data_IF_232193991673
#
_entry.id   IF_232193991673
#
_cell.length_a   1.000
_cell.length_b   1.000
_cell.length_c   1.000
_cell.angle_alpha   90.00
_cell.angle_beta   90.00
_cell.angle_gamma   90.00
#
_symmetry.space_group_name_H-M   'P 1'
#
loop_
_entity.id
_entity.type
_entity.pdbx_description
1 polymer ?
#
# COMPACT_ATOMS: atom_id res chain seq x y z
N UNK A 1 16.92 -3.31 18.56
CA UNK A 1 16.09 -2.45 17.77
C UNK A 1 15.04 -2.85 19.09
N UNK A 2 13.99 -1.98 19.34
CA UNK A 2 13.06 -1.48 20.33
C UNK A 2 12.00 -1.82 18.93
N UNK A 3 11.15 -2.20 19.76
CA UNK A 3 9.23 -2.37 19.22
C UNK A 3 8.79 -1.03 19.25
N UNK A 4 8.25 -0.68 17.69
CA UNK A 4 7.74 0.29 16.80
C UNK A 4 6.36 0.43 17.49
N UNK A 5 6.72 2.09 18.16
CA UNK A 5 5.50 2.51 18.60
C UNK A 5 4.73 2.64 18.13
N UNK A 6 2.98 3.51 18.33
CA UNK A 6 2.65 4.70 17.14
C UNK A 6 3.26 6.05 17.92
N UNK A 7 3.88 6.86 16.35
CA UNK A 7 3.62 7.91 16.45
C UNK A 7 2.83 8.82 15.37
N UNK A 8 2.46 9.91 16.71
CA UNK A 8 1.67 10.85 16.31
C UNK A 8 2.36 11.84 15.07
N UNK A 9 1.61 11.85 14.09
CA UNK A 9 1.77 12.83 13.35
C UNK A 9 1.02 14.35 12.93
N UNK A 10 1.57 15.46 14.15
CA UNK A 10 1.09 16.79 14.24
C UNK A 10 1.21 17.68 13.19
N UNK A 11 0.29 18.00 12.52
CA UNK A 11 0.59 19.50 11.36
C UNK A 11 -0.09 20.61 12.19
N UNK A 12 1.26 21.57 12.44
CA UNK A 12 0.53 23.22 13.32
C UNK A 12 -0.27 23.62 12.26
N UNK A 13 -0.42 23.76 11.34
CA UNK A 13 -1.18 24.32 10.26
C UNK A 13 -2.66 23.91 9.24
N UNK A 14 -2.97 22.75 9.49
CA UNK A 14 -3.35 22.11 8.64
C UNK A 14 -4.49 22.47 7.14
N UNK A 15 -4.54 23.95 7.33
CA UNK A 15 -5.84 25.18 6.44
C UNK A 15 -4.63 25.48 5.60
N UNK A 16 -3.52 25.46 5.74
CA UNK A 16 -2.69 26.16 4.53
C UNK A 16 -1.50 25.05 3.93
N UNK A 17 -1.42 23.59 4.12
CA UNK A 17 -0.85 22.61 4.31
C UNK A 17 -0.88 22.81 2.63
N UNK A 18 0.65 23.16 1.81
CA UNK A 18 0.92 22.66 0.62
C UNK A 18 1.56 21.06 0.85
N UNK A 19 1.66 20.46 -0.26
CA UNK A 19 2.24 19.13 -0.66
C UNK A 19 3.78 18.81 -0.31
N UNK A 20 4.53 19.68 -0.34
CA UNK A 20 5.64 19.83 -0.20
C UNK A 20 6.10 19.90 1.88
N UNK A 21 5.23 20.22 2.21
CA UNK A 21 5.20 20.56 3.83
C UNK A 21 4.77 19.48 4.52
N UNK A 22 3.74 18.75 3.89
CA UNK A 22 3.33 17.57 4.11
C UNK A 22 3.98 16.17 3.82
N UNK A 23 5.20 16.38 2.78
CA UNK A 23 6.34 15.73 2.44
C UNK A 23 7.20 15.45 4.01
N UNK A 24 8.22 17.21 3.93
CA UNK A 24 8.81 16.84 5.22
C UNK A 24 8.13 16.61 6.38
N UNK A 25 7.22 16.70 6.70
CA UNK A 25 6.15 15.95 8.11
C UNK A 25 6.72 14.62 7.94
N UNK A 26 5.77 13.95 6.80
CA UNK A 26 6.11 12.37 6.43
C UNK A 26 7.24 11.89 6.53
N UNK A 27 8.65 12.35 6.09
CA UNK A 27 9.72 11.82 5.96
C UNK A 27 10.06 12.02 7.78
N UNK A 28 10.28 13.45 8.02
CA UNK A 28 10.69 13.70 9.42
C UNK A 28 9.98 12.41 10.84
N UNK A 29 8.87 12.54 10.60
CA UNK A 29 8.37 11.06 11.44
C UNK A 29 8.18 10.10 10.77
N UNK A 30 9.21 9.00 9.88
CA UNK A 30 9.35 8.11 9.40
C UNK A 30 8.31 7.54 9.10
N UNK A 31 7.04 8.23 8.29
CA UNK A 31 6.45 7.08 8.26
C UNK A 31 6.36 5.92 7.32
N UNK A 32 5.94 4.87 7.37
CA UNK A 32 6.34 3.59 7.02
C UNK A 32 6.88 2.74 7.45
N UNK A 33 8.26 3.64 7.93
CA UNK A 33 9.22 3.07 9.09
C UNK A 33 8.62 2.44 10.74
N UNK A 34 7.70 3.24 11.06
CA UNK A 34 7.04 3.22 12.31
C UNK A 34 5.28 3.49 12.41
N UNK A 35 4.73 2.51 12.66
CA UNK A 35 2.94 2.67 12.83
C UNK A 35 2.88 4.40 13.14
N UNK A 36 1.83 4.72 12.44
CA UNK A 36 1.73 6.03 12.66
C UNK A 36 0.26 6.41 12.65
N UNK A 37 -0.43 7.78 13.30
CA UNK A 37 -1.47 8.34 13.44
C UNK A 37 -1.69 9.66 12.52
N UNK A 38 -2.27 10.49 12.48
CA UNK A 38 -2.54 11.36 12.26
C UNK A 38 -4.02 12.15 12.65
N UNK A 39 -4.28 12.65 13.80
CA UNK A 39 -5.34 13.45 14.10
C UNK A 39 -5.68 14.80 13.51
N UNK A 40 -6.82 14.79 13.10
CA UNK A 40 -8.04 15.60 11.99
C UNK A 40 -8.66 15.67 13.01
N UNK A 41 -8.98 15.78 14.20
CA UNK A 41 -10.22 16.75 14.80
C UNK A 41 -10.19 17.83 14.66
N UNK A 42 -9.59 19.00 14.43
CA UNK A 42 -9.93 20.17 14.01
C UNK A 42 -9.84 20.83 12.55
N UNK A 43 -9.80 19.78 11.49
CA UNK A 43 -10.15 20.10 10.17
C UNK A 43 -12.10 19.78 10.16
N UNK A 44 -12.44 20.67 9.37
CA UNK A 44 -13.73 20.50 8.95
C UNK A 44 -13.83 19.51 7.57
N UNK A 45 -14.70 18.81 7.34
CA UNK A 45 -15.29 17.58 6.28
C UNK A 45 -14.84 17.84 5.20
N UNK A 46 -14.59 19.52 4.32
CA UNK A 46 -14.47 20.30 2.91
C UNK A 46 -12.54 19.73 2.85
N UNK A 47 -12.12 20.42 4.39
CA UNK A 47 -10.84 20.20 4.01
C UNK A 47 -10.17 19.09 4.65
N UNK A 48 -10.62 18.51 5.47
CA UNK A 48 -10.10 16.86 5.54
C UNK A 48 -9.93 15.84 3.98
N UNK A 49 -11.02 16.37 2.99
CA UNK A 49 -11.03 15.84 1.78
C UNK A 49 -10.14 16.37 1.30
N UNK A 50 -9.32 17.60 1.47
CA UNK A 50 -8.82 18.37 0.79
C UNK A 50 -7.22 17.54 1.05
N UNK A 51 -7.44 17.61 2.43
CA UNK A 51 -5.95 17.08 3.00
C UNK A 51 -5.76 15.55 2.62
N UNK A 52 -6.85 14.62 2.83
CA UNK A 52 -6.37 13.67 2.46
C UNK A 52 -5.95 12.95 0.98
N UNK A 53 -6.69 13.90 -0.14
CA UNK A 53 -6.18 14.17 -1.23
C UNK A 53 -5.03 14.58 -1.47
N UNK A 54 -4.08 15.79 -0.51
CA UNK A 54 -2.64 15.89 -0.59
C UNK A 54 -1.77 15.18 -0.05
N UNK A 55 -2.50 14.25 0.80
CA UNK A 55 -1.69 13.08 1.91
C UNK A 55 -1.31 11.98 1.01
N UNK A 56 -2.21 11.75 -0.04
CA UNK A 56 -2.25 10.49 -0.88
C UNK A 56 -1.64 10.68 -2.03
N UNK A 57 -1.11 12.11 -2.49
CA UNK A 57 -0.27 12.43 -3.20
C UNK A 57 1.03 12.44 -2.98
N UNK A 58 1.61 13.07 -1.40
CA UNK A 58 2.58 13.05 -1.04
C UNK A 58 3.01 11.68 -1.05
N UNK A 59 2.75 10.83 -0.38
CA UNK A 59 2.78 9.27 -0.03
C UNK A 59 3.32 8.50 -1.38
N UNK A 60 2.23 8.89 -2.75
CA UNK A 60 2.70 8.20 -3.79
C UNK A 60 4.02 8.78 -4.20
N UNK A 61 4.15 10.11 -3.92
CA UNK A 61 5.48 10.39 -4.97
C UNK A 61 6.79 10.57 -3.41
N UNK A 62 6.48 9.93 -2.44
CA UNK A 62 7.36 9.53 -1.62
C UNK A 62 7.89 7.78 -1.82
N UNK A 63 7.04 7.34 -2.35
CA UNK A 63 6.97 5.81 -2.65
C UNK A 63 6.84 4.54 -1.26
N UNK A 64 6.01 5.35 -0.63
CA UNK A 64 5.55 5.09 0.84
C UNK A 64 3.99 4.46 0.17
N UNK A 65 3.97 3.36 1.44
CA UNK A 65 2.50 2.52 1.40
C UNK A 65 1.60 2.88 2.62
N UNK A 66 0.81 3.26 2.55
CA UNK A 66 -0.13 3.76 3.91
C UNK A 66 -0.64 2.41 4.69
N UNK A 67 -0.28 0.98 4.50
CA UNK A 67 -1.06 -0.09 4.45
C UNK A 67 0.50 -1.11 5.43
N UNK A 68 1.65 -0.65 4.74
CA UNK A 68 2.71 -1.57 4.73
C UNK A 68 4.36 -0.90 4.76
N UNK A 69 5.10 -1.37 5.44
CA UNK A 69 5.67 -1.86 6.81
C UNK A 69 4.41 -1.59 7.86
N UNK A 70 3.77 -0.33 8.18
CA UNK A 70 3.16 -0.07 8.80
C UNK A 70 1.87 0.23 8.34
N UNK A 71 0.53 0.02 8.79
CA UNK A 71 -0.13 1.23 8.38
C UNK A 71 -0.67 2.47 9.37
N UNK A 72 -0.77 3.74 7.96
CA UNK A 72 -1.16 4.57 9.07
C UNK A 72 -2.32 5.24 8.92
N UNK A 73 -2.94 5.46 10.17
CA UNK A 73 -4.38 6.08 10.32
C UNK A 73 -4.53 7.24 10.49
N UNK A 74 -5.83 7.47 9.85
CA UNK A 74 -6.39 8.54 9.97
C UNK A 74 -7.68 9.00 11.23
N UNK A 75 -7.40 9.71 12.55
CA UNK A 75 -8.33 9.88 13.52
C UNK A 75 -9.34 10.99 12.92
N UNK A 76 -10.56 10.93 13.04
CA UNK A 76 -11.63 11.50 12.64
C UNK A 76 -13.16 11.37 13.16
N UNK A 77 -13.65 12.38 13.53
CA UNK A 77 -15.10 12.04 13.69
C UNK A 77 -15.73 12.29 12.47
N UNK A 78 -15.54 12.82 11.46
CA UNK A 78 -16.30 13.19 10.38
C UNK A 78 -16.55 12.03 9.58
N UNK A 79 -15.36 11.10 9.07
CA UNK A 79 -15.60 9.61 7.95
C UNK A 79 -15.71 8.41 9.24
N UNK A 80 -16.36 7.55 9.11
CA UNK A 80 -15.86 6.48 9.43
C UNK A 80 -15.32 5.42 8.24
N UNK A 81 -15.44 5.48 6.84
CA UNK A 81 -14.93 4.44 6.24
C UNK A 81 -13.99 5.78 4.81
N UNK A 82 -12.62 5.20 4.48
CA UNK A 82 -11.98 5.84 2.94
C UNK A 82 -11.28 4.60 2.25
N UNK A 83 -11.66 4.78 1.28
CA UNK A 83 -10.82 3.63 0.17
C UNK A 83 -9.25 3.55 0.34
N UNK A 84 -8.76 4.81 0.50
CA UNK A 84 -7.25 4.45 0.85
C UNK A 84 -6.92 4.16 1.97
N UNK A 85 -7.22 4.98 3.08
CA UNK A 85 -6.72 5.52 4.07
C UNK A 85 -7.35 4.32 5.53
N UNK A 86 -6.77 3.88 6.44
CA UNK A 86 -7.16 3.06 8.13
C UNK A 86 -8.00 4.66 8.44
N UNK A 87 -9.14 4.83 9.08
CA UNK A 87 -10.07 5.26 9.59
C UNK A 87 -10.04 5.09 10.96
N UNK A 88 -9.82 5.73 12.20
CA UNK A 88 -10.26 5.60 13.29
C UNK A 88 -11.13 6.42 13.86
N UNK A 89 -12.10 6.42 15.23
CA UNK A 89 -13.02 7.89 15.55
C UNK A 89 -11.86 8.51 16.56
N UNK A 90 -10.90 7.39 17.49
CA UNK A 90 -10.49 7.92 18.14
C UNK A 90 -9.04 7.26 18.52
N UNK A 91 -7.93 7.87 18.87
CA UNK A 91 -6.45 7.31 19.54
C UNK A 91 -6.38 5.81 19.69
N UNK A 92 -7.66 5.65 20.98
CA UNK A 92 -8.73 4.09 21.87
C UNK A 92 -8.84 3.26 20.93
N UNK A 93 -9.20 3.29 19.49
CA UNK A 93 -9.59 2.57 18.55
C UNK A 93 -8.70 2.22 17.63
N UNK A 94 -7.28 2.31 17.74
CA UNK A 94 -6.41 1.47 17.33
C UNK A 94 -5.61 0.67 17.63
N UNK A 95 -5.28 -0.56 17.32
CA UNK A 95 -4.90 -1.64 17.20
C UNK A 95 -3.92 -1.69 18.84
N UNK A 96 -4.00 -2.15 19.99
CA UNK A 96 -3.31 -2.20 21.31
C UNK A 96 -1.86 -2.93 21.29
N UNK A 97 -1.47 -3.66 19.97
CA UNK A 97 -0.06 -4.16 19.74
C UNK A 97 0.82 -3.41 19.41
N UNK A 98 0.95 -2.07 18.65
CA UNK A 98 1.93 -0.91 18.91
C UNK A 98 1.91 -0.19 20.11
N UNK A 99 1.13 -0.08 20.85
CA UNK A 99 0.88 0.79 22.53
C UNK A 99 1.99 0.20 23.63
N UNK A 100 2.21 -0.99 23.70
CA UNK A 100 3.13 -1.63 24.65
C UNK A 100 4.39 -0.59 24.79
N UNK A 101 4.56 -0.35 25.87
CA UNK A 101 6.04 -0.11 26.48
C UNK A 101 7.15 -0.71 26.01
N UNK A 102 7.84 -0.31 25.55
CA UNK A 102 9.17 -1.13 24.34
C UNK A 102 9.96 -1.83 25.57
N UNK A 103 9.35 -3.27 25.34
CA UNK A 103 10.44 -4.24 26.11
C UNK A 103 11.39 -4.62 24.98
N UNK A 104 12.70 -4.81 25.42
CA UNK A 104 13.71 -5.24 25.11
C UNK A 104 13.30 -6.39 24.48
N UNK A 105 13.61 -6.74 22.96
CA UNK A 105 13.51 -7.50 22.19
C UNK A 105 14.00 -8.78 22.74
N UNK A 106 13.60 -10.45 22.60
CA UNK A 106 13.90 -11.65 22.85
C UNK A 106 14.75 -11.48 21.59
N UNK A 107 15.67 -12.44 21.69
CA UNK A 107 17.12 -13.02 20.55
C UNK A 107 16.45 -13.06 19.07
N UNK A 108 15.32 -14.50 19.52
CA UNK A 108 14.33 -14.63 18.56
C UNK A 108 13.61 -13.24 18.15
N UNK A 109 12.80 -12.29 18.75
CA UNK A 109 12.04 -11.86 18.30
C UNK A 109 12.51 -10.56 17.20
N UNK A 110 13.96 -10.29 17.67
CA UNK A 110 15.27 -9.36 17.26
C UNK A 110 15.55 -9.77 15.66
N UNK A 111 15.59 -11.05 15.53
CA UNK A 111 15.99 -11.62 14.48
C UNK A 111 14.22 -12.03 13.24
N UNK A 112 13.68 -11.81 13.94
CA UNK A 112 12.67 -11.59 13.41
C UNK A 112 12.05 -10.23 12.81
N UNK A 113 12.08 -9.57 13.67
CA UNK A 113 12.23 -8.08 13.28
C UNK A 113 13.39 -7.62 12.03
N UNK A 114 14.76 -8.32 12.31
CA UNK A 114 15.41 -7.57 11.52
C UNK A 114 15.01 -8.22 9.74
N UNK A 115 14.61 -9.86 9.81
CA UNK A 115 13.89 -10.52 8.74
C UNK A 115 12.94 -9.49 7.82
N UNK A 116 12.11 -8.96 9.14
CA UNK A 116 10.84 -8.08 8.17
C UNK A 116 10.89 -6.70 8.07
N UNK A 117 12.18 -6.13 8.11
CA UNK A 117 12.77 -4.81 8.48
C UNK A 117 13.42 -4.76 6.93
N UNK A 118 14.11 -5.89 6.58
CA UNK A 118 15.34 -6.54 5.23
C UNK A 118 14.26 -7.00 4.22
N UNK A 119 12.93 -7.54 4.34
CA UNK A 119 11.68 -7.54 3.19
C UNK A 119 11.11 -6.55 3.02
N UNK A 120 11.24 -6.03 4.05
CA UNK A 120 10.19 -4.72 3.74
C UNK A 120 11.28 -3.37 2.52
N UNK A 121 12.14 -3.15 2.99
CA UNK A 121 12.94 -2.99 2.24
C UNK A 121 13.23 -3.32 0.97
N UNK A 122 13.53 -4.56 0.57
CA UNK A 122 13.07 -5.50 -0.72
C UNK A 122 11.99 -5.08 -1.79
N UNK A 123 10.37 -4.88 -0.67
CA UNK A 123 9.27 -4.27 -1.36
C UNK A 123 9.44 -3.12 -1.65
N UNK A 124 10.10 -2.09 -0.60
CA UNK A 124 9.98 -0.58 -1.31
C UNK A 124 11.00 -0.55 -2.72
N UNK A 125 11.53 -0.93 -2.85
CA UNK A 125 12.30 -0.98 -4.20
C UNK A 125 12.23 -1.84 -5.52
N UNK A 126 11.04 -2.51 -5.14
CA UNK A 126 10.11 -3.12 -6.13
C UNK A 126 8.94 -2.07 -6.37
N UNK A 127 8.95 -1.92 -7.75
CA UNK A 127 7.91 -0.74 -8.66
C UNK A 127 6.80 -1.91 -9.12
N UNK A 128 6.43 -1.91 -7.56
CA UNK A 128 4.77 -2.50 -8.17
C UNK A 128 3.50 -2.14 -8.96
N UNK A 129 3.43 -0.87 -8.68
CA UNK A 129 2.35 -0.54 -10.36
C UNK A 129 3.02 -0.72 -11.49
N UNK A 130 4.13 -0.58 -11.73
CA UNK A 130 4.84 -0.99 -13.27
C UNK A 130 4.63 -2.74 -13.30
N UNK A 131 4.76 -3.56 -12.64
CA UNK A 131 4.84 -4.87 -12.31
C UNK A 131 3.49 -5.29 -12.64
N UNK A 132 2.13 -4.86 -12.28
CA UNK A 132 0.79 -5.10 -11.99
C UNK A 132 0.63 -4.98 -13.46
N UNK A 133 0.97 -3.75 -14.15
CA UNK A 133 0.38 -3.23 -14.89
C UNK A 133 1.28 -4.23 -16.20
N UNK A 134 2.22 -4.67 -16.15
CA UNK A 134 2.77 -5.60 -16.83
C UNK A 134 2.54 -7.32 -16.49
N UNK A 135 1.90 -7.49 -15.91
CA UNK A 135 0.92 -9.23 -15.08
C UNK A 135 -0.29 -8.74 -16.30
N UNK A 136 -0.87 -7.75 -16.25
CA UNK A 136 -2.21 -7.62 -16.64
C UNK A 136 -1.94 -7.71 -18.11
N UNK A 137 -0.97 -6.75 -18.49
CA UNK A 137 -0.74 -6.74 -20.31
C UNK A 137 -0.42 -8.61 -20.54
N UNK A 138 0.20 -9.39 -19.74
CA UNK A 138 1.11 -10.56 -19.99
C UNK A 138 -0.21 -11.62 -19.83
N UNK A 139 -1.48 -11.29 -18.93
CA UNK A 139 -2.36 -12.14 -18.78
C UNK A 139 -3.38 -12.48 -20.06
N UNK A 140 -3.32 -11.08 -20.83
CA UNK A 140 -4.24 -10.35 -22.12
C UNK A 140 -3.94 -11.14 -23.05
N UNK A 141 -2.47 -11.37 -23.04
CA UNK A 141 -1.79 -11.73 -24.66
C UNK A 141 -1.67 -13.24 -24.19
N UNK A 142 -1.51 -14.04 -23.11
CA UNK A 142 -1.58 -15.75 -22.57
C UNK A 142 -3.03 -16.05 -23.16
N UNK A 143 -4.10 -14.86 -22.63
CA UNK A 143 -5.33 -15.76 -23.33
C UNK A 143 -5.13 -15.90 -24.82
N UNK A 144 -5.33 -14.52 -25.42
CA UNK A 144 -5.04 -14.80 -26.79
C UNK A 144 -4.02 -15.79 -27.44
N UNK A 145 -2.79 -15.90 -27.30
CA UNK A 145 -2.19 -17.35 -27.69
C UNK A 145 -2.91 -18.57 -27.12
N UNK A 146 -3.78 -18.62 -26.48
CA UNK A 146 -5.07 -19.76 -25.53
C UNK A 146 -5.83 -20.24 -26.84
N UNK A 147 -6.40 -18.85 -27.27
CA UNK A 147 -7.50 -18.85 -28.54
C UNK A 147 -6.79 -19.26 -29.62
N UNK A 148 -5.73 -18.85 -30.32
CA UNK A 148 -4.92 -18.99 -31.18
C UNK A 148 -4.58 -20.82 -31.47
N UNK A 149 -3.85 -21.04 -29.98
CA UNK A 149 -3.36 -22.28 -30.11
C UNK A 149 -4.94 -23.69 -30.18
N UNK A 150 -5.81 -22.65 -29.64
CA UNK A 150 -7.03 -24.03 -29.91
C UNK A 150 -7.57 -23.76 -31.03
N UNK A 151 -7.45 -22.96 -31.71
CA UNK A 151 -8.00 -22.72 -33.58
C UNK A 151 -7.04 -23.02 -34.54
N UNK A 152 -5.29 -22.84 -34.24
CA UNK A 152 -4.32 -24.13 -34.89
C UNK A 152 -4.81 -25.55 -34.40
N UNK A 153 -4.90 -25.98 -33.55
CA UNK A 153 -5.44 -27.60 -33.36
C UNK A 153 -6.37 -27.77 -33.99
N UNK A 154 -7.78 -26.72 -34.35
CA UNK A 154 -8.77 -27.24 -34.97
C UNK A 154 -8.66 -27.22 -36.43
N UNK A 155 -7.75 -26.35 -37.31
CA UNK A 155 -7.50 -26.66 -38.34
C UNK A 155 -6.29 -27.47 -39.09
N UNK A 156 -5.37 -27.75 -37.84
CA UNK A 156 -4.57 -29.44 -38.58
C UNK A 156 -5.63 -30.69 -38.29
N UNK A 157 -6.86 -30.86 -37.53
CA UNK A 157 -7.40 -31.76 -36.90
C UNK A 157 -8.18 -31.89 -38.89
N UNK A 158 -9.09 -30.80 -39.10
CA UNK A 158 -9.52 -30.42 -40.29
C UNK A 158 -8.37 -30.89 -41.52
N UNK A 159 -7.48 -30.43 -41.39
CA UNK A 159 -6.02 -31.00 -42.43
C UNK A 159 -6.25 -32.52 -42.51
N UNK A 160 -5.90 -33.15 -41.40
CA UNK A 160 -5.86 -34.65 -41.67
C UNK A 160 -6.97 -35.30 -41.98
N UNK A 161 -8.24 -34.74 -41.87
CA UNK A 161 -9.42 -35.67 -42.17
C UNK A 161 -9.46 -35.09 -43.82
N UNK A 162 -9.30 -34.33 -44.15
CA UNK A 162 -9.29 -33.88 -45.47
C UNK A 162 -8.04 -34.39 -46.56
N UNK A 163 -7.07 -34.78 -45.79
CA UNK A 163 -5.85 -35.73 -46.23
C UNK A 163 -6.45 -37.28 -46.62
N UNK A 164 -6.98 -37.83 -45.23
CA UNK A 164 -7.49 -39.19 -45.12
C UNK A 164 -8.58 -39.12 -46.13
N UNK A 165 -9.40 -38.18 -46.42
CA UNK A 165 -10.50 -38.54 -47.01
C UNK A 165 -10.62 -38.24 -48.99
N UNK A 166 -9.10 -38.27 -49.14
CA UNK A 166 -8.70 -38.19 -50.76
C UNK A 166 -7.68 -39.20 -50.86
N UNK A 167 -7.35 -40.43 -50.06
CA UNK A 167 -6.31 -41.56 -50.24
C UNK A 167 -7.75 -42.32 -50.30
#
# INVERSE_FOLDING_TARGET
MKIPIYTEVSFEDCNQLNLNDIKKVLEKAQVGLTPSYIATHQLDLTDLLTFLKLLGQAIDELNLSERFPYPLYIITDHLSTHPRFFMAKSVEALPLHYFKKAKRLKPKEQLLLSKVVFTGEKINNVDLPAKLIFLRRQAVLNRELATLCHELASYETILEQLQKASE
#
